data_IF_886488894012
#
_entry.id   IF_886488894012
#
_cell.length_a   1.000
_cell.length_b   1.000
_cell.length_c   1.000
_cell.angle_alpha   90.00
_cell.angle_beta   90.00
_cell.angle_gamma   90.00
#
_symmetry.space_group_name_H-M   'P 1'
#
loop_
_entity.id
_entity.type
_entity.pdbx_description
1 polymer ?
#
# COMPACT_ATOMS: atom_id res chain seq x y z
N UNK A 1 6.85 -0.29 -14.56
CA UNK A 1 6.47 0.34 -15.70
C UNK A 1 7.48 0.31 -17.29
N UNK A 2 7.40 -0.43 -17.98
CA UNK A 2 7.86 -0.78 -19.30
C UNK A 2 7.53 1.20 -19.85
N UNK A 3 9.19 1.33 -19.88
CA UNK A 3 9.19 2.35 -20.89
C UNK A 3 9.40 2.70 -22.62
N UNK A 4 7.77 3.15 -22.87
CA UNK A 4 7.26 3.33 -24.00
C UNK A 4 8.09 4.85 -24.69
N UNK A 5 8.02 5.97 -23.98
CA UNK A 5 8.64 7.15 -24.64
C UNK A 5 10.07 6.94 -24.72
N UNK A 6 10.71 8.00 -26.26
CA UNK A 6 11.94 7.66 -26.52
C UNK A 6 12.33 9.15 -25.81
N UNK A 7 11.83 9.50 -24.82
CA UNK A 7 11.99 11.35 -24.17
C UNK A 7 11.71 10.64 -22.85
N UNK A 8 11.67 11.53 -21.83
CA UNK A 8 10.78 11.98 -20.47
C UNK A 8 9.38 12.19 -20.98
N UNK A 9 9.43 13.26 -21.94
CA UNK A 9 8.26 14.17 -21.81
C UNK A 9 7.54 13.34 -22.54
N UNK A 10 7.96 12.66 -23.74
CA UNK A 10 6.85 11.19 -24.48
C UNK A 10 6.29 10.30 -23.60
N UNK A 11 6.84 9.75 -22.21
CA UNK A 11 6.81 8.90 -21.38
C UNK A 11 5.44 9.69 -20.68
N UNK A 12 5.89 10.27 -20.40
CA UNK A 12 4.68 11.51 -19.20
C UNK A 12 3.63 11.71 -19.95
N UNK A 13 3.70 11.69 -21.15
CA UNK A 13 2.36 11.92 -22.15
C UNK A 13 1.78 10.86 -22.63
N UNK A 14 2.50 9.70 -22.25
CA UNK A 14 2.01 8.01 -22.83
C UNK A 14 1.38 7.70 -20.94
N UNK A 15 1.80 8.12 -20.33
CA UNK A 15 1.25 7.90 -18.62
C UNK A 15 0.47 8.60 -18.75
N UNK A 16 -0.19 9.59 -19.03
CA UNK A 16 -1.52 10.25 -18.15
C UNK A 16 -3.03 9.66 -18.70
N UNK A 17 -2.69 8.62 -19.49
CA UNK A 17 -4.18 8.24 -19.32
C UNK A 17 -4.23 6.94 -18.39
N UNK A 18 -2.64 6.39 -17.85
CA UNK A 18 -2.65 5.63 -17.00
C UNK A 18 -3.18 5.60 -15.63
N UNK A 19 -2.46 7.29 -15.57
CA UNK A 19 -2.51 8.20 -14.29
C UNK A 19 -4.32 8.73 -13.83
N UNK A 20 -5.11 9.28 -15.05
CA UNK A 20 -6.63 9.16 -14.58
C UNK A 20 -7.35 7.47 -14.11
N UNK A 21 -7.00 6.84 -15.06
CA UNK A 21 -7.38 5.12 -14.50
C UNK A 21 -7.08 4.98 -13.02
N UNK A 22 -5.50 5.12 -12.69
CA UNK A 22 -4.91 5.35 -11.56
C UNK A 22 -5.74 6.01 -10.61
N UNK A 23 -6.21 7.07 -10.62
CA UNK A 23 -6.94 8.30 -9.77
C UNK A 23 -8.63 7.60 -9.70
N UNK A 24 -9.43 7.14 -10.79
CA UNK A 24 -10.56 6.84 -11.19
C UNK A 24 -10.44 5.49 -10.18
N UNK A 25 -10.09 4.26 -9.71
CA UNK A 25 -9.37 3.60 -9.14
C UNK A 25 -9.31 3.35 -7.82
N UNK A 26 -8.33 4.46 -7.67
CA UNK A 26 -8.37 5.06 -6.24
C UNK A 26 -9.42 5.64 -5.39
N UNK A 27 -10.26 6.47 -6.42
CA UNK A 27 -11.99 7.16 -5.89
C UNK A 27 -12.35 5.64 -5.68
N UNK A 28 -12.69 5.32 -6.62
CA UNK A 28 -13.38 3.96 -6.39
C UNK A 28 -12.81 3.26 -5.39
N UNK A 29 -11.90 2.92 -5.07
CA UNK A 29 -11.76 1.90 -3.71
C UNK A 29 -11.42 2.70 -2.60
N UNK A 30 -11.26 3.71 -2.56
CA UNK A 30 -12.07 4.74 -1.52
C UNK A 30 -13.06 4.95 -1.06
N UNK A 31 -14.01 4.72 -2.04
CA UNK A 31 -15.36 4.79 -1.97
C UNK A 31 -16.65 3.66 -1.67
N UNK A 32 -15.20 2.59 -1.64
CA UNK A 32 -15.74 0.99 -1.07
C UNK A 32 -15.26 1.03 0.18
N UNK A 33 -16.52 1.47 0.90
CA UNK A 33 -15.99 1.47 2.35
C UNK A 33 -15.77 -0.30 2.84
N UNK A 34 -14.68 -0.54 3.01
CA UNK A 34 -14.22 -2.03 4.09
C UNK A 34 -15.90 -2.20 4.38
N UNK A 35 -15.79 -4.04 4.76
CA UNK A 35 -17.23 -4.31 5.76
C UNK A 35 -16.46 -4.34 7.10
N UNK A 36 -17.14 -4.09 8.06
CA UNK A 36 -16.59 -4.10 9.55
C UNK A 36 -16.14 -5.86 9.84
N UNK A 37 -16.05 -6.50 9.13
CA UNK A 37 -15.76 -8.33 9.12
C UNK A 37 -14.24 -7.63 8.82
N UNK A 38 -13.97 -7.32 7.34
CA UNK A 38 -12.71 -6.59 6.52
C UNK A 38 -11.96 -6.06 7.29
N UNK A 39 -12.57 -5.31 7.95
CA UNK A 39 -11.80 -4.46 8.78
C UNK A 39 -11.45 -4.64 10.02
N UNK A 40 -11.76 -5.23 11.04
CA UNK A 40 -11.33 -6.43 11.40
C UNK A 40 -10.41 -7.51 11.33
N UNK A 41 -10.71 -8.14 10.42
CA UNK A 41 -9.58 -8.83 9.54
C UNK A 41 -8.08 -8.41 9.74
N UNK A 42 -8.18 -7.15 8.95
CA UNK A 42 -7.00 -6.26 8.84
C UNK A 42 -6.33 -5.34 9.91
N UNK A 43 -6.92 -5.23 11.10
CA UNK A 43 -6.62 -5.27 12.20
C UNK A 43 -5.55 -6.23 12.97
N UNK A 44 -6.38 -7.57 13.08
CA UNK A 44 -6.26 -8.53 13.66
C UNK A 44 -4.56 -8.86 12.65
N UNK A 45 -4.36 -8.64 11.27
CA UNK A 45 -3.46 -9.27 11.03
C UNK A 45 -2.78 -7.86 11.27
N UNK A 46 -2.87 -6.93 11.03
CA UNK A 46 -1.75 -6.06 11.64
C UNK A 46 -0.83 -5.97 12.40
N UNK A 47 -1.75 -6.10 13.82
CA UNK A 47 -0.99 -7.15 14.78
C UNK A 47 0.05 -8.09 15.05
N UNK A 48 -0.74 -8.89 14.23
CA UNK A 48 0.04 -10.38 13.76
C UNK A 48 1.49 -9.77 13.65
N UNK A 49 0.79 -9.27 12.17
CA UNK A 49 2.74 -8.24 10.92
C UNK A 49 3.45 -7.97 12.53
N UNK A 50 3.45 -7.20 13.56
CA UNK A 50 3.64 -6.28 14.06
C UNK A 50 4.75 -7.14 15.05
N UNK A 51 4.00 -8.34 15.50
CA UNK A 51 4.17 -8.80 16.43
C UNK A 51 5.53 -10.33 15.80
N UNK A 52 5.46 -10.38 14.73
CA UNK A 52 6.42 -10.92 13.69
C UNK A 52 7.65 -10.70 13.34
N UNK A 53 7.38 -8.83 13.07
CA UNK A 53 8.61 -8.66 12.90
C UNK A 53 9.18 -8.26 14.22
N UNK A 54 8.62 -7.99 14.98
CA UNK A 54 9.35 -8.06 16.68
C UNK A 54 10.10 -9.05 17.10
N UNK A 55 9.41 -10.33 16.69
CA UNK A 55 9.66 -11.35 17.06
C UNK A 55 11.06 -12.42 16.86
N UNK A 56 11.66 -11.59 15.36
CA UNK A 56 12.92 -11.59 15.05
C UNK A 56 13.89 -10.68 15.59
N UNK A 57 13.42 -9.62 15.91
CA UNK A 57 14.48 -8.91 16.72
C UNK A 57 15.23 -9.06 18.06
N UNK A 58 15.91 -8.55 17.79
CA UNK A 58 16.64 -8.72 19.46
C UNK A 58 15.33 -7.74 20.60
N UNK A 59 15.85 -7.69 22.07
CA UNK A 59 15.37 -6.52 23.03
C UNK A 59 15.99 -5.32 22.90
N UNK A 60 15.50 -4.26 23.30
CA UNK A 60 15.82 -3.28 22.86
C UNK A 60 16.11 -2.39 21.06
N UNK A 61 15.56 -3.54 20.32
CA UNK A 61 16.20 -3.32 18.53
C UNK A 61 14.32 -3.29 18.04
N UNK A 62 13.34 -3.63 19.13
CA UNK A 62 11.97 -4.04 18.90
C UNK A 62 11.29 -2.42 17.97
N UNK A 63 10.39 -2.77 16.90
CA UNK A 63 10.06 -1.64 16.85
C UNK A 63 8.09 -1.20 16.26
N UNK A 64 7.65 -2.04 16.95
CA UNK A 64 6.36 -1.97 17.51
C UNK A 64 6.07 -1.99 19.15
N UNK A 65 6.82 -2.81 19.88
CA UNK A 65 6.89 -3.35 21.31
C UNK A 65 8.04 -1.99 22.01
N UNK A 66 7.42 -1.65 23.31
CA UNK A 66 8.52 -0.70 24.04
C UNK A 66 9.44 -1.94 24.58
N UNK A 67 10.09 -2.53 24.38
CA UNK A 67 11.10 -3.73 24.62
C UNK A 67 12.53 -3.71 24.18
#
# INVERSE_FOLDING_TARGET
MKHYGRTPEEQLEKNKPLMEKLKKWIEKSKAEEISEEEAKEREEYWEEFKNNIDSFRPKGHKLYSEE
#
